data_IF_212887096470
#
_entry.id   IF_212887096470
#
_cell.length_a   1.000
_cell.length_b   1.000
_cell.length_c   1.000
_cell.angle_alpha   90.00
_cell.angle_beta   90.00
_cell.angle_gamma   90.00
#
_symmetry.space_group_name_H-M   'P 1'
#
loop_
_entity.id
_entity.type
_entity.pdbx_description
1 polymer ?
#
# COMPACT_ATOMS: atom_id res chain seq x y z
N UNK A 1 -62.85 49.92 -17.50
CA UNK A 1 -61.36 49.15 -17.82
C UNK A 1 -61.18 48.51 -16.50
N UNK A 2 -61.45 47.49 -15.92
CA UNK A 2 -61.63 46.43 -15.32
C UNK A 2 -61.24 45.12 -15.47
N UNK A 3 -60.62 44.28 -14.70
CA UNK A 3 -59.93 43.08 -14.71
C UNK A 3 -60.75 41.77 -14.79
N UNK A 4 -60.41 40.71 -15.36
CA UNK A 4 -60.77 39.03 -14.53
C UNK A 4 -60.62 38.05 -15.49
N UNK A 5 -60.41 37.28 -15.35
CA UNK A 5 -59.96 36.00 -15.79
C UNK A 5 -60.82 35.37 -16.98
N UNK A 6 -60.09 34.28 -17.45
CA UNK A 6 -60.13 33.27 -18.25
C UNK A 6 -59.24 31.64 -17.98
N UNK A 7 -59.86 30.69 -17.75
CA UNK A 7 -60.68 29.83 -17.17
C UNK A 7 -60.40 28.55 -17.26
N UNK A 8 -60.65 27.84 -15.66
CA UNK A 8 -60.98 26.54 -15.15
C UNK A 8 -62.10 26.00 -16.04
N UNK A 9 -62.32 24.81 -16.16
CA UNK A 9 -61.56 23.64 -15.77
C UNK A 9 -62.11 22.00 -16.67
N UNK A 10 -61.59 21.06 -16.29
CA UNK A 10 -62.25 19.95 -16.09
C UNK A 10 -61.93 18.71 -17.05
N UNK A 11 -62.69 17.22 -17.09
CA UNK A 11 -61.48 16.27 -16.40
C UNK A 11 -61.14 15.09 -16.96
N UNK A 12 -60.61 14.14 -16.40
CA UNK A 12 -60.23 12.81 -16.25
C UNK A 12 -61.07 11.67 -16.71
N UNK A 13 -61.56 10.81 -17.43
CA UNK A 13 -61.39 9.48 -16.64
C UNK A 13 -60.01 8.34 -17.20
N UNK A 14 -60.19 7.61 -16.14
CA UNK A 14 -58.66 6.85 -15.94
C UNK A 14 -58.90 5.35 -16.69
N UNK A 15 -57.89 4.81 -17.29
CA UNK A 15 -57.69 3.06 -17.26
C UNK A 15 -56.77 2.67 -17.72
N UNK A 16 -55.78 1.99 -16.65
CA UNK A 16 -54.52 0.70 -17.12
C UNK A 16 -53.39 1.44 -17.31
N UNK A 17 -52.99 1.65 -16.56
CA UNK A 17 -52.07 0.21 -15.85
C UNK A 17 -50.68 -0.32 -16.08
N UNK A 18 -49.72 -0.61 -15.09
CA UNK A 18 -48.49 -0.78 -15.43
C UNK A 18 -47.99 -1.41 -15.75
N UNK A 19 -46.60 -1.22 -16.70
CA UNK A 19 -45.55 -2.38 -16.85
C UNK A 19 -44.31 -1.43 -16.65
N UNK A 20 -43.39 -1.28 -15.66
CA UNK A 20 -41.87 -0.68 -15.39
C UNK A 20 -41.47 -1.94 -15.81
N UNK A 21 -40.14 -1.86 -17.17
CA UNK A 21 -39.00 -2.69 -17.32
C UNK A 21 -38.06 -2.33 -18.41
N UNK A 22 -37.30 -2.01 -18.49
CA UNK A 22 -35.88 -2.54 -19.04
C UNK A 22 -36.01 -1.76 -20.23
N UNK A 23 -34.81 -0.56 -20.22
CA UNK A 23 -33.64 -0.21 -21.45
C UNK A 23 -33.19 1.03 -21.05
N UNK A 24 -32.23 0.82 -20.09
CA UNK A 24 -30.85 2.18 -19.74
C UNK A 24 -29.99 1.85 -19.41
N UNK A 25 -29.67 0.53 -18.79
CA UNK A 25 -28.25 -0.56 -18.63
C UNK A 25 -27.25 -1.02 -19.44
N UNK A 26 -28.52 -1.13 -20.35
CA UNK A 26 -27.86 -2.58 -21.60
C UNK A 26 -26.29 -1.05 -22.16
N UNK A 27 -26.73 0.27 -22.88
CA UNK A 27 -25.85 0.69 -23.52
C UNK A 27 -24.53 1.37 -22.96
N UNK A 28 -25.05 1.34 -21.81
CA UNK A 28 -23.63 1.86 -20.65
C UNK A 28 -22.63 0.89 -20.64
N UNK A 29 -22.87 -0.34 -20.87
CA UNK A 29 -21.97 -1.32 -20.70
C UNK A 29 -21.39 -1.63 -22.35
N UNK A 30 -22.22 -1.03 -23.09
CA UNK A 30 -22.02 -1.42 -24.54
C UNK A 30 -20.70 -0.81 -24.75
N UNK A 31 -20.95 1.17 -24.44
CA UNK A 31 -19.81 2.04 -24.37
C UNK A 31 -18.84 1.82 -23.58
N UNK A 32 -18.54 1.51 -22.45
CA UNK A 32 -17.67 1.38 -21.89
C UNK A 32 -16.56 -0.27 -21.99
N UNK A 33 -17.59 -1.14 -23.23
CA UNK A 33 -16.68 -2.30 -24.07
C UNK A 33 -15.93 -1.39 -25.24
N UNK A 34 -16.10 -0.28 -25.23
CA UNK A 34 -15.22 0.61 -26.50
C UNK A 34 -14.07 1.21 -26.28
N UNK A 35 -13.79 1.20 -25.06
CA UNK A 35 -12.83 2.35 -24.25
C UNK A 35 -11.24 1.53 -23.81
N UNK A 36 -11.36 0.39 -24.39
CA UNK A 36 -10.60 -0.43 -24.11
C UNK A 36 -10.25 -1.73 -24.67
N UNK A 37 -9.41 -2.11 -25.68
CA UNK A 37 -9.49 -3.58 -25.57
C UNK A 37 -9.37 -4.00 -24.33
N UNK A 38 -10.14 -5.62 -24.08
CA UNK A 38 -9.58 -6.40 -22.81
C UNK A 38 -8.06 -6.16 -22.94
N UNK A 39 -7.16 -6.34 -22.25
CA UNK A 39 -6.30 -6.79 -21.91
C UNK A 39 -6.32 -7.86 -22.05
N UNK A 40 -5.52 -8.60 -23.35
CA UNK A 40 -5.30 -9.82 -23.43
C UNK A 40 -4.27 -10.52 -22.66
N UNK A 41 -3.65 -10.11 -21.64
CA UNK A 41 -2.76 -10.69 -20.78
C UNK A 41 -3.60 -11.07 -19.39
N UNK A 42 -3.68 -12.43 -19.54
CA UNK A 42 -3.96 -13.27 -18.47
C UNK A 42 -3.09 -13.38 -17.45
N UNK A 43 -3.18 -12.55 -16.68
CA UNK A 43 -1.94 -12.17 -15.09
C UNK A 43 -3.09 -11.45 -14.32
N UNK A 44 -3.58 -12.72 -13.55
CA UNK A 44 -4.49 -11.75 -12.15
C UNK A 44 -3.52 -11.36 -11.59
N UNK A 45 -3.66 -10.22 -11.57
CA UNK A 45 -2.67 -9.42 -10.48
C UNK A 45 -3.60 -9.50 -9.04
N UNK A 46 -3.03 -9.53 -7.53
CA UNK A 46 -1.54 -9.93 -7.71
C UNK A 46 -1.01 -11.28 -7.30
N UNK A 47 -0.47 -11.41 -8.67
CA UNK A 47 0.34 -12.98 -8.79
C UNK A 47 1.37 -12.71 -7.41
N UNK A 48 1.45 -14.09 -6.86
CA UNK A 48 1.90 -14.52 -5.64
C UNK A 48 3.02 -15.57 -6.21
N UNK A 49 4.58 -14.80 -7.15
CA UNK A 49 5.35 -15.64 -7.74
C UNK A 49 6.25 -16.28 -6.76
N UNK A 50 6.77 -15.55 -5.99
CA UNK A 50 7.65 -16.15 -4.77
C UNK A 50 6.62 -16.31 -3.80
N UNK A 51 7.28 -17.29 -2.25
CA UNK A 51 6.66 -17.29 -1.18
C UNK A 51 7.13 -15.57 -0.44
N UNK A 52 6.23 -15.36 0.62
CA UNK A 52 6.09 -14.25 1.20
C UNK A 52 6.68 -14.24 2.47
N UNK A 53 7.87 -14.14 2.86
CA UNK A 53 9.04 -14.58 4.73
C UNK A 53 8.74 -13.68 4.80
N UNK A 54 8.56 -13.68 6.38
CA UNK A 54 8.48 -12.78 7.52
C UNK A 54 9.30 -12.99 8.72
N UNK A 55 9.39 -12.41 9.46
CA UNK A 55 9.97 -12.55 10.87
C UNK A 55 9.03 -12.50 11.72
N UNK A 56 8.74 -13.53 12.83
CA UNK A 56 7.94 -13.35 14.24
C UNK A 56 8.11 -11.79 15.00
N UNK A 57 6.79 -11.65 15.42
CA UNK A 57 7.45 -10.01 16.13
C UNK A 57 8.22 -10.29 17.34
N UNK A 58 8.27 -11.57 17.83
CA UNK A 58 9.27 -11.84 18.97
C UNK A 58 10.55 -11.90 18.87
N UNK A 59 10.86 -12.63 17.48
CA UNK A 59 12.24 -12.88 17.05
C UNK A 59 12.45 -11.51 16.78
N UNK A 60 11.95 -10.89 15.83
CA UNK A 60 12.49 -9.22 15.49
C UNK A 60 12.82 -8.10 16.65
N UNK A 61 11.82 -8.13 17.98
CA UNK A 61 12.18 -7.54 18.69
C UNK A 61 13.46 -7.89 19.50
N UNK A 62 14.27 -9.73 19.00
CA UNK A 62 15.48 -9.84 19.65
C UNK A 62 16.67 -9.60 18.78
N UNK A 63 15.90 -9.09 17.27
CA UNK A 63 17.24 -8.76 16.59
C UNK A 63 18.33 -7.97 17.04
N UNK A 64 19.59 -8.13 16.37
CA UNK A 64 20.83 -6.97 17.02
C UNK A 64 21.53 -6.75 15.49
N UNK A 65 21.05 -7.21 14.38
CA UNK A 65 21.43 -6.40 13.66
C UNK A 65 20.34 -6.67 12.26
N UNK A 66 20.67 -5.92 11.01
CA UNK A 66 19.42 -6.27 10.05
C UNK A 66 19.90 -7.40 9.00
N UNK A 67 19.85 -8.53 9.06
CA UNK A 67 20.60 -9.63 8.22
C UNK A 67 19.88 -9.90 6.63
N UNK A 68 20.88 -10.63 5.66
CA UNK A 68 19.97 -10.29 4.71
C UNK A 68 19.18 -12.24 4.40
N UNK A 69 18.10 -11.89 3.68
CA UNK A 69 17.13 -13.48 3.60
C UNK A 69 17.91 -14.25 3.93
N UNK A 70 19.06 -14.70 3.01
CA UNK A 70 19.30 -16.27 3.25
C UNK A 70 19.99 -16.49 4.36
N UNK A 71 20.74 -15.64 5.53
CA UNK A 71 21.14 -15.71 6.68
C UNK A 71 19.82 -16.08 7.68
N UNK A 72 19.47 -15.19 7.92
CA UNK A 72 17.57 -15.45 8.34
C UNK A 72 17.21 -16.75 8.06
N UNK A 73 17.22 -17.15 6.93
CA UNK A 73 16.46 -18.44 6.55
C UNK A 73 17.20 -19.49 6.97
N UNK A 74 18.78 -19.76 7.25
CA UNK A 74 19.90 -20.41 7.70
C UNK A 74 19.48 -20.74 8.90
N UNK A 75 19.66 -19.58 10.02
CA UNK A 75 18.87 -19.70 11.05
C UNK A 75 17.40 -19.92 11.93
N UNK A 76 16.52 -19.76 10.67
CA UNK A 76 14.98 -20.69 10.98
C UNK A 76 14.55 -19.64 11.04
N UNK A 77 14.95 -18.09 11.12
CA UNK A 77 14.12 -16.66 11.70
C UNK A 77 13.22 -16.33 10.61
N UNK A 78 13.02 -17.07 9.44
CA UNK A 78 12.37 -16.86 8.30
C UNK A 78 11.01 -18.00 8.23
N UNK A 79 9.69 -17.22 8.42
CA UNK A 79 8.74 -17.97 8.33
C UNK A 79 8.05 -17.59 6.66
N UNK A 80 7.46 -18.82 6.12
CA UNK A 80 6.73 -19.03 4.71
C UNK A 80 5.11 -18.55 5.37
N UNK A 81 4.70 -16.77 5.28
CA UNK A 81 3.74 -16.62 5.62
C UNK A 81 2.45 -16.93 4.67
N UNK A 82 1.46 -17.61 5.87
CA UNK A 82 -0.03 -17.67 5.50
C UNK A 82 -1.13 -16.33 6.26
N UNK A 83 -2.15 -16.18 6.09
CA UNK A 83 -2.87 -15.24 6.79
C UNK A 83 -3.20 -15.76 8.16
N UNK A 84 -3.52 -16.97 8.06
CA UNK A 84 -3.89 -17.79 9.39
C UNK A 84 -2.42 -17.92 10.52
N UNK A 85 -1.77 -17.45 9.97
CA UNK A 85 -0.58 -17.39 11.32
C UNK A 85 -0.40 -16.08 12.33
N UNK A 86 -1.40 -15.03 11.82
CA UNK A 86 -1.71 -13.74 12.49
C UNK A 86 -1.43 -12.74 11.57
N UNK A 87 -1.18 -11.39 12.42
CA UNK A 87 -1.53 -9.73 11.35
C UNK A 87 -0.20 -10.33 10.71
N UNK A 88 0.25 -9.01 9.35
CA UNK A 88 1.64 -9.19 9.22
C UNK A 88 1.69 -7.35 9.08
N UNK A 89 2.30 -6.76 9.68
CA UNK A 89 3.13 -5.67 9.49
C UNK A 89 3.60 -5.07 7.91
N UNK A 90 3.66 -4.71 6.67
CA UNK A 90 4.43 -4.04 5.76
C UNK A 90 5.55 -2.90 6.45
N UNK A 91 6.53 -2.87 6.17
CA UNK A 91 7.43 -2.13 6.34
C UNK A 91 7.94 -1.58 5.54
N UNK A 92 7.89 0.11 5.12
CA UNK A 92 8.53 0.76 4.08
C UNK A 92 9.45 1.62 4.87
N UNK A 93 10.78 1.56 3.99
CA UNK A 93 11.87 2.32 4.69
C UNK A 93 12.84 2.87 3.44
N UNK A 94 13.86 3.90 3.71
CA UNK A 94 14.52 3.85 2.73
C UNK A 94 16.26 3.90 3.07
N UNK A 95 16.82 3.00 2.20
CA UNK A 95 18.27 2.19 2.09
C UNK A 95 19.23 3.38 2.65
N UNK A 96 19.77 3.40 3.91
CA UNK A 96 20.83 3.86 4.17
C UNK A 96 22.09 3.93 3.54
N UNK A 97 22.53 3.20 2.73
CA UNK A 97 23.70 2.46 2.54
C UNK A 97 22.97 1.82 1.28
N UNK A 98 24.48 2.01 -0.15
CA UNK A 98 24.00 1.10 -1.54
C UNK A 98 23.67 -0.54 -0.69
N UNK A 99 24.55 -1.27 -0.29
CA UNK A 99 24.62 -2.73 0.02
C UNK A 99 23.96 -3.02 1.43
N UNK A 100 23.43 -1.95 1.68
CA UNK A 100 22.58 -2.44 3.04
C UNK A 100 21.44 -1.39 3.57
N UNK A 101 20.87 -1.71 3.85
CA UNK A 101 19.84 -0.50 4.18
C UNK A 101 19.45 0.16 5.34
N UNK A 102 20.01 -0.59 6.35
CA UNK A 102 20.12 -0.13 8.01
C UNK A 102 21.73 -1.17 8.60
N UNK A 103 23.38 -0.39 8.03
CA UNK A 103 24.29 -1.17 8.70
C UNK A 103 24.44 -1.29 10.13
N UNK A 104 24.22 -0.22 10.20
CA UNK A 104 24.26 0.54 11.90
C UNK A 104 23.14 -0.35 13.19
N UNK A 105 22.50 -0.62 12.27
CA UNK A 105 20.82 -0.92 12.88
C UNK A 105 20.16 -0.01 13.69
N UNK A 106 20.31 1.36 12.99
CA UNK A 106 19.32 2.85 13.38
C UNK A 106 18.33 2.85 13.35
N UNK A 107 17.78 2.69 12.10
CA UNK A 107 16.52 3.04 11.42
C UNK A 107 15.63 1.46 12.28
N UNK A 108 16.47 0.19 12.50
CA UNK A 108 15.83 -0.46 13.04
C UNK A 108 15.38 -0.64 14.53
N UNK A 109 16.40 0.06 15.30
CA UNK A 109 16.27 0.21 16.50
C UNK A 109 15.22 0.88 16.92
N UNK A 110 14.81 2.12 16.39
CA UNK A 110 14.01 3.12 15.99
C UNK A 110 12.72 2.38 16.12
N UNK A 111 12.64 1.39 15.43
CA UNK A 111 11.22 0.28 14.92
C UNK A 111 10.77 -0.13 15.82
N UNK A 112 11.88 -1.07 16.36
CA UNK A 112 11.98 -1.82 17.87
C UNK A 112 11.06 -1.19 19.06
N UNK A 113 11.70 0.13 19.01
CA UNK A 113 11.74 0.91 20.78
C UNK A 113 10.36 1.59 20.37
N UNK A 114 9.61 1.80 19.08
CA UNK A 114 8.28 2.75 18.89
C UNK A 114 7.73 1.24 18.94
N UNK A 115 7.81 -0.37 18.70
CA UNK A 115 6.87 -1.00 18.99
C UNK A 115 6.40 -1.57 20.37
N UNK A 116 7.47 -1.42 20.54
CA UNK A 116 7.38 -1.95 22.04
C UNK A 116 6.46 -1.24 23.35
N UNK A 117 6.82 0.73 23.03
CA UNK A 117 6.04 1.90 23.55
C UNK A 117 4.27 1.48 22.99
N UNK A 118 4.39 1.13 22.01
CA UNK A 118 2.93 0.76 21.63
C UNK A 118 2.31 -0.50 22.00
N UNK A 119 3.04 -1.41 22.33
CA UNK A 119 2.74 -2.74 22.96
C UNK A 119 2.65 -2.48 24.44
N UNK A 120 3.35 -1.33 24.94
CA UNK A 120 3.12 -1.38 26.38
C UNK A 120 2.22 -0.47 26.69
N UNK A 121 2.14 0.45 26.27
CA UNK A 121 0.61 1.54 25.79
C UNK A 121 0.84 2.89 26.17
N UNK A 122 2.60 3.28 26.56
CA UNK A 122 3.38 4.21 26.62
C UNK A 122 2.84 5.70 25.39
N UNK A 123 2.62 4.94 24.28
CA UNK A 123 2.66 5.56 23.23
C UNK A 123 1.16 5.36 22.35
N UNK A 124 0.55 6.05 22.91
CA UNK A 124 -0.93 6.80 21.99
C UNK A 124 -0.08 7.68 20.67
N UNK A 125 -1.08 6.58 19.83
CA UNK A 125 -1.15 7.05 18.47
C UNK A 125 -1.90 8.34 18.11
N UNK A 126 -0.73 9.72 17.58
CA UNK A 126 -1.61 10.83 17.52
C UNK A 126 -2.18 11.01 16.10
N UNK A 127 -3.82 11.16 16.59
CA UNK A 127 -4.58 11.28 15.23
C UNK A 127 -4.01 12.90 15.41
N UNK A 128 -3.58 13.08 13.91
CA UNK A 128 -2.96 14.58 13.12
C UNK A 128 -3.71 15.64 13.92
N UNK A 129 -3.33 16.73 14.15
CA UNK A 129 -4.27 17.94 14.72
C UNK A 129 -5.17 18.34 13.45
N UNK A 130 -5.24 18.00 12.08
CA UNK A 130 -6.16 18.46 11.50
C UNK A 130 -7.23 17.24 11.08
N UNK A 131 -6.87 16.48 11.35
CA UNK A 131 -7.44 15.06 11.36
C UNK A 131 -8.87 15.05 11.94
N UNK A 132 -8.72 15.29 13.50
CA UNK A 132 -9.83 15.58 14.34
C UNK A 132 -10.70 16.75 14.60
N UNK A 133 -9.94 17.52 13.21
CA UNK A 133 -10.98 19.27 13.14
C UNK A 133 -11.89 18.77 11.76
N UNK A 134 -11.23 18.01 10.68
CA UNK A 134 -12.00 17.60 9.56
C UNK A 134 -13.14 16.89 9.62
N UNK A 135 -12.79 15.31 10.34
CA UNK A 135 -13.71 14.47 10.33
C UNK A 135 -14.73 14.50 11.30
N UNK A 136 -15.48 15.54 11.35
CA UNK A 136 -16.80 15.11 12.13
C UNK A 136 -17.50 13.71 12.16
N UNK A 137 -16.69 12.78 12.17
CA UNK A 137 -16.98 11.31 12.24
C UNK A 137 -16.78 10.56 13.20
N UNK A 138 -17.95 10.74 14.29
CA UNK A 138 -18.15 10.17 15.47
C UNK A 138 -17.88 8.24 15.85
N UNK A 139 -16.56 7.97 14.75
CA UNK A 139 -16.80 6.45 14.81
C UNK A 139 -15.00 6.37 15.48
N UNK A 140 -14.46 6.64 16.41
CA UNK A 140 -13.39 6.04 16.65
C UNK A 140 -12.83 5.11 15.63
N UNK A 141 -11.23 5.46 14.89
CA UNK A 141 -11.60 4.27 13.75
C UNK A 141 -10.37 3.64 14.86
N UNK A 142 -10.78 2.39 15.46
CA UNK A 142 -9.88 1.63 16.32
C UNK A 142 -8.27 2.10 15.84
N UNK A 143 -7.63 2.02 17.11
CA UNK A 143 -6.51 1.86 17.36
C UNK A 143 -5.34 1.34 16.62
N UNK A 144 -3.89 1.18 16.43
CA UNK A 144 -3.32 -0.64 16.26
C UNK A 144 -3.72 -1.13 17.62
N UNK A 145 -4.63 -2.42 17.66
CA UNK A 145 -5.06 -3.25 18.50
C UNK A 145 -3.80 -3.78 19.36
N UNK A 146 -3.26 -3.26 20.74
CA UNK A 146 -2.21 -4.32 21.00
C UNK A 146 -1.64 -5.56 20.80
N UNK A 147 -2.87 -6.45 20.82
CA UNK A 147 -3.41 -7.43 20.59
C UNK A 147 -2.90 -8.23 19.57
N UNK A 148 -2.81 -7.23 18.06
CA UNK A 148 -2.58 -7.93 16.69
C UNK A 148 -1.01 -7.90 16.79
N UNK A 149 -0.15 -6.74 17.71
CA UNK A 149 0.86 -6.45 17.23
C UNK A 149 1.67 -7.75 18.25
N UNK A 150 1.19 -8.24 19.41
CA UNK A 150 1.85 -9.31 19.92
C UNK A 150 1.86 -10.82 18.69
N UNK A 151 0.92 -11.13 18.22
CA UNK A 151 1.18 -11.75 17.43
C UNK A 151 1.77 -11.69 15.95
N UNK A 152 2.27 -10.42 15.81
CA UNK A 152 2.01 -10.17 14.08
C UNK A 152 3.70 -10.68 13.95
N UNK A 153 3.52 -10.53 12.63
CA UNK A 153 5.12 -11.01 11.49
C UNK A 153 5.13 -9.83 11.00
N UNK A 154 6.68 -9.70 10.53
CA UNK A 154 7.27 -8.28 9.79
C UNK A 154 7.74 -8.79 8.73
N UNK A 155 7.14 -7.63 7.51
CA UNK A 155 8.12 -8.29 6.40
C UNK A 155 8.57 -6.40 6.39
N UNK A 156 10.05 -6.96 5.80
CA UNK A 156 10.92 -5.99 5.41
C UNK A 156 11.82 -6.29 4.33
N UNK A 157 11.56 -5.88 3.43
CA UNK A 157 12.10 -6.03 2.05
C UNK A 157 13.85 -6.49 1.45
N UNK A 158 15.09 -6.13 3.03
CA UNK A 158 16.01 -7.02 2.76
C UNK A 158 16.02 -7.87 3.50
N UNK A 159 15.30 -8.98 4.32
CA UNK A 159 15.60 -10.22 4.69
C UNK A 159 13.96 -11.08 4.01
N UNK A 160 12.79 -10.61 4.14
CA UNK A 160 11.74 -10.94 3.40
C UNK A 160 12.24 -11.68 1.24
N UNK A 161 13.26 -10.70 1.02
CA UNK A 161 13.52 -10.86 -0.33
C UNK A 161 15.05 -11.23 -0.34
N UNK A 162 15.12 -12.76 -1.28
CA UNK A 162 16.30 -13.27 -1.70
C UNK A 162 17.85 -11.61 -2.14
N UNK A 163 18.71 -11.49 -1.31
CA UNK A 163 19.29 -11.42 -1.90
C UNK A 163 21.04 -11.45 -3.25
N UNK A 164 20.74 -10.74 -3.90
CA UNK A 164 21.70 -11.34 -4.96
C UNK A 164 22.80 -11.26 -5.14
N UNK A 165 23.05 -10.37 -4.05
CA UNK A 165 24.72 -9.96 -4.40
C UNK A 165 25.45 -10.56 -3.25
N UNK A 166 25.09 -11.39 -2.21
CA UNK A 166 25.38 -11.84 -0.82
C UNK A 166 26.67 -12.82 -0.81
N UNK A 167 26.21 -13.48 -1.83
CA UNK A 167 27.49 -14.91 -1.85
C UNK A 167 27.37 -15.10 -3.36
N UNK A 168 28.81 -14.94 -4.10
CA UNK A 168 29.32 -16.04 -5.14
C UNK A 168 28.46 -17.11 -5.18
N UNK A 169 27.20 -17.34 -5.41
CA UNK A 169 26.60 -18.42 -5.65
C UNK A 169 26.80 -19.73 -6.66
N UNK A 170 26.63 -20.58 -6.90
CA UNK A 170 27.42 -21.54 -7.66
C UNK A 170 26.20 -21.03 -9.29
N UNK A 171 25.12 -20.61 -8.85
CA UNK A 171 23.91 -20.21 -9.31
C UNK A 171 22.98 -18.90 -9.45
N UNK A 172 24.19 -17.81 -10.28
CA UNK A 172 23.58 -16.46 -10.26
C UNK A 172 22.32 -16.16 -10.90
N UNK A 173 21.77 -16.74 -12.18
CA UNK A 173 20.38 -17.14 -12.77
C UNK A 173 19.35 -17.29 -11.81
N UNK A 174 19.36 -18.12 -10.95
CA UNK A 174 18.19 -18.34 -10.56
C UNK A 174 18.14 -17.84 -9.28
N UNK A 175 19.15 -17.38 -8.69
CA UNK A 175 18.82 -15.68 -7.14
C UNK A 175 18.44 -14.58 -8.02
N UNK A 176 18.69 -14.52 -8.90
CA UNK A 176 18.31 -13.03 -9.87
C UNK A 176 16.81 -13.26 -10.16
N UNK A 177 16.59 -14.89 -10.56
CA UNK A 177 14.55 -15.23 -11.25
C UNK A 177 13.99 -15.21 -9.76
N UNK A 178 14.65 -15.29 -8.66
CA UNK A 178 13.72 -15.51 -7.38
C UNK A 178 14.03 -14.13 -6.79
N UNK A 179 14.97 -13.27 -6.95
CA UNK A 179 14.65 -11.73 -6.41
C UNK A 179 13.93 -10.96 -7.37
N UNK A 180 13.77 -11.58 -8.87
CA UNK A 180 12.43 -10.71 -9.78
C UNK A 180 11.26 -11.08 -9.33
N UNK A 181 10.77 -12.25 -9.36
CA UNK A 181 9.61 -13.20 -8.62
C UNK A 181 9.05 -12.43 -7.72
N UNK A 182 10.08 -12.28 -6.44
CA UNK A 182 9.73 -11.64 -5.13
C UNK A 182 9.46 -10.62 -5.26
N UNK A 183 10.20 -9.23 -6.36
CA UNK A 183 9.48 -8.17 -6.37
C UNK A 183 8.48 -7.61 -7.01
N UNK A 184 8.17 -8.77 -7.72
CA UNK A 184 6.72 -8.73 -8.38
C UNK A 184 5.76 -9.09 -7.40
N UNK A 185 5.90 -9.90 -6.79
CA UNK A 185 5.03 -10.60 -5.80
C UNK A 185 4.82 -9.25 -4.65
N UNK A 186 5.79 -8.39 -4.34
CA UNK A 186 5.50 -7.21 -4.03
C UNK A 186 3.61 -6.43 -3.26
N UNK A 187 2.98 -6.51 -4.84
CA UNK A 187 1.69 -6.22 -4.00
C UNK A 187 0.55 -7.73 -3.85
N UNK A 188 1.15 -8.48 -3.85
CA UNK A 188 0.52 -9.41 -3.24
C UNK A 188 0.95 -9.59 -1.82
N UNK A 189 2.06 -9.09 -1.38
CA UNK A 189 2.38 -9.38 0.08
C UNK A 189 1.62 -8.16 0.74
N UNK A 190 1.58 -6.95 0.17
CA UNK A 190 0.59 -5.78 0.53
C UNK A 190 -0.58 -6.31 0.93
N UNK A 191 -1.34 -6.63 -0.11
CA UNK A 191 -2.78 -8.06 0.06
C UNK A 191 -2.84 -8.06 1.44
N UNK A 192 -1.72 -8.60 1.73
CA UNK A 192 -1.77 -10.32 2.85
C UNK A 192 -1.42 -9.29 4.42
N UNK A 193 -1.10 -7.94 4.16
CA UNK A 193 -0.96 -7.31 5.47
C UNK A 193 -2.25 -6.73 6.26
N UNK A 194 -2.15 -6.55 7.13
CA UNK A 194 -2.84 -5.79 8.15
C UNK A 194 -2.85 -4.64 8.54
N UNK A 195 -1.23 -3.62 8.68
CA UNK A 195 -0.51 -2.65 8.55
C UNK A 195 0.28 -2.33 7.93
N UNK A 196 0.23 -0.93 7.75
CA UNK A 196 1.34 -0.47 6.74
C UNK A 196 2.00 0.71 7.92
N UNK A 197 3.55 0.36 7.61
CA UNK A 197 4.11 1.55 8.22
C UNK A 197 5.55 2.30 7.72
N UNK A 198 5.37 3.59 8.04
CA UNK A 198 6.64 4.39 7.14
C UNK A 198 7.22 4.48 8.26
N UNK A 199 8.11 3.44 8.14
CA UNK A 199 9.64 4.21 9.11
C UNK A 199 10.71 4.91 8.05
N UNK A 200 10.44 6.11 9.08
CA UNK A 200 11.44 7.21 8.60
C UNK A 200 11.48 8.42 9.51
N UNK A 201 12.76 7.69 10.73
CA UNK A 201 13.59 8.24 11.54
C UNK A 201 14.29 9.05 10.87
N UNK A 202 14.68 10.56 11.19
CA UNK A 202 15.84 11.53 10.70
C UNK A 202 17.21 10.82 11.42
N UNK A 203 18.18 9.85 9.69
CA UNK A 203 18.75 9.04 10.00
C UNK A 203 20.41 10.04 9.67
N UNK A 204 21.15 10.38 10.59
CA UNK A 204 22.61 10.92 10.37
C UNK A 204 23.44 10.38 9.10
N UNK A 205 24.00 10.55 7.97
CA UNK A 205 25.20 9.68 8.00
C UNK A 205 26.14 10.17 7.39
N UNK A 206 26.94 9.85 8.50
CA UNK A 206 28.51 11.03 8.50
C UNK A 206 29.37 11.07 6.94
N UNK A 207 29.45 9.73 6.47
CA UNK A 207 30.37 9.87 5.34
C UNK A 207 29.63 10.49 4.20
N UNK A 208 28.52 10.40 3.76
CA UNK A 208 27.70 11.54 2.60
C UNK A 208 27.48 12.84 2.76
N UNK A 209 27.65 13.02 4.43
CA UNK A 209 27.05 13.89 5.03
C UNK A 209 25.76 14.49 4.80
N UNK A 210 24.65 13.94 4.89
CA UNK A 210 23.31 14.02 4.39
C UNK A 210 22.39 13.37 5.57
N UNK A 211 21.20 13.71 5.85
CA UNK A 211 20.57 13.79 6.34
C UNK A 211 19.19 12.72 5.94
N UNK A 212 18.91 11.55 6.32
CA UNK A 212 18.01 10.78 5.94
C UNK A 212 16.69 10.82 6.67
N UNK A 213 15.32 10.97 6.64
CA UNK A 213 14.13 11.97 7.07
C UNK A 213 12.82 11.23 6.16
N UNK A 214 11.92 11.50 6.56
CA UNK A 214 10.75 11.83 6.13
C UNK A 214 10.37 12.57 4.47
N UNK A 215 10.96 13.27 4.37
CA UNK A 215 11.00 14.40 3.24
C UNK A 215 12.33 13.35 2.01
N UNK A 216 12.96 13.09 2.19
CA UNK A 216 14.28 12.01 1.46
C UNK A 216 13.59 10.80 1.40
N UNK A 217 12.65 10.00 1.96
CA UNK A 217 12.23 8.80 1.83
C UNK A 217 10.63 9.46 0.95
N UNK A 218 10.02 10.29 0.97
CA UNK A 218 9.15 11.05 0.42
C UNK A 218 9.21 10.87 -1.35
N UNK A 219 10.99 11.46 -1.19
CA UNK A 219 11.32 11.49 -2.44
C UNK A 219 11.97 10.22 -3.84
N UNK A 220 11.86 9.21 -2.94
CA UNK A 220 12.08 7.76 -3.17
C UNK A 220 11.26 7.24 -4.64
N UNK A 221 11.85 6.79 -5.56
CA UNK A 221 10.80 6.31 -6.28
C UNK A 221 10.32 4.94 -5.87
N UNK A 222 10.43 3.74 -5.26
CA UNK A 222 10.17 2.66 -4.62
C UNK A 222 9.33 2.76 -3.71
N UNK A 223 9.85 3.92 -2.98
CA UNK A 223 8.73 4.11 -1.51
C UNK A 223 7.33 4.87 -2.24
N UNK A 224 7.37 5.55 -3.20
CA UNK A 224 6.34 5.98 -3.48
C UNK A 224 5.41 4.94 -4.43
N UNK A 225 5.56 4.27 -4.73
CA UNK A 225 5.41 2.76 -5.95
C UNK A 225 4.82 2.50 -5.03
N UNK A 226 5.46 1.80 -3.57
CA UNK A 226 4.59 0.99 -2.80
C UNK A 226 3.65 1.45 -2.07
N UNK A 227 3.51 2.69 -1.58
CA UNK A 227 2.92 3.55 -1.47
C UNK A 227 1.57 3.66 -2.18
N UNK A 228 1.68 3.34 -3.04
CA UNK A 228 0.97 3.84 -4.32
C UNK A 228 0.02 2.61 -4.60
N UNK A 229 0.56 1.44 -4.50
CA UNK A 229 0.03 0.31 -4.35
C UNK A 229 -0.84 -0.09 -3.49
N UNK A 230 -0.57 0.18 -2.49
CA UNK A 230 -0.96 -0.02 -0.80
C UNK A 230 -2.27 0.88 -1.00
N UNK A 231 -2.13 2.13 -1.20
CA UNK A 231 -3.53 2.84 -1.29
C UNK A 231 -4.24 2.66 -2.39
N UNK A 232 -4.21 2.39 -3.64
CA UNK A 232 -5.03 1.81 -4.74
C UNK A 232 -5.71 0.22 -4.69
N UNK A 233 -4.58 -0.54 -4.55
CA UNK A 233 -5.16 -2.09 -4.51
C UNK A 233 -5.95 -2.34 -3.94
N UNK A 234 -5.51 -1.79 -2.01
CA UNK A 234 -6.14 -2.92 -0.54
C UNK A 234 -7.09 -1.77 0.11
N UNK A 235 -7.47 -0.64 0.06
CA UNK A 235 -8.63 0.26 0.33
C UNK A 235 -8.38 -0.10 2.35
N UNK A 236 -8.22 1.31 2.78
CA UNK A 236 -8.26 1.45 4.11
C UNK A 236 -7.67 0.96 5.02
N UNK A 237 -6.30 0.39 4.80
CA UNK A 237 -5.10 -0.03 5.50
C UNK A 237 -4.37 0.98 6.42
N UNK A 238 -4.85 1.30 7.82
CA UNK A 238 -3.78 1.77 8.73
C UNK A 238 -2.66 2.18 8.38
N UNK A 239 -1.81 3.49 7.95
CA UNK A 239 -0.60 3.71 7.37
C UNK A 239 -0.36 4.50 8.98
N UNK A 240 0.78 3.77 9.27
CA UNK A 240 1.71 4.47 10.43
C UNK A 240 2.91 4.85 9.97
N UNK A 241 3.04 6.48 10.42
CA UNK A 241 4.12 6.63 10.14
C UNK A 241 5.18 7.07 11.41
N UNK A 242 6.47 6.02 11.41
CA UNK A 242 7.50 6.51 12.66
C UNK A 242 8.62 7.58 12.05
N UNK A 243 8.73 8.29 13.40
CA UNK A 243 9.46 9.59 13.06
C UNK A 243 10.83 9.40 14.27
N UNK A 244 10.39 8.99 15.31
CA UNK A 244 10.87 8.55 16.31
C UNK A 244 9.78 7.10 17.06
N UNK A 245 11.19 6.86 18.54
CA UNK A 245 10.40 5.75 18.84
C UNK A 245 9.23 6.13 20.16
N UNK A 246 8.99 7.65 20.02
CA UNK A 246 7.68 7.88 20.73
C UNK A 246 6.74 8.94 20.08
N UNK A 247 7.68 9.18 18.78
CA UNK A 247 6.68 10.15 17.64
C UNK A 247 6.17 9.30 16.35
N UNK A 248 4.76 8.59 16.84
CA UNK A 248 4.08 7.22 15.86
C UNK A 248 2.78 8.16 15.47
N UNK A 249 2.79 8.41 14.14
CA UNK A 249 1.59 9.14 13.51
C UNK A 249 0.83 8.61 12.80
N UNK A 250 -0.49 8.90 12.82
CA UNK A 250 -1.55 7.81 11.84
C UNK A 250 -1.72 8.46 11.00
N UNK A 251 -1.28 8.27 9.11
CA UNK A 251 -1.20 9.31 8.42
C UNK A 251 -3.17 8.64 7.51
N UNK A 252 -3.31 9.81 6.90
CA UNK A 252 -4.78 9.68 6.20
C UNK A 252 -4.01 9.23 4.98
N UNK A 253 -4.83 8.33 4.32
CA UNK A 253 -3.88 7.71 2.74
C UNK A 253 -4.39 8.61 1.71
N UNK A 254 -4.66 10.59 1.80
CA UNK A 254 -4.22 11.24 0.38
C UNK A 254 -3.25 11.62 0.24
N UNK A 255 -2.01 10.96 0.88
CA UNK A 255 -0.45 11.81 0.79
C UNK A 255 -0.04 11.40 -0.69
N UNK A 256 -0.48 10.11 -1.36
CA UNK A 256 0.11 9.87 -2.61
C UNK A 256 -0.12 10.78 -3.55
N UNK A 257 -1.16 11.49 -4.02
CA UNK A 257 -1.74 12.60 -4.88
C UNK A 257 -0.11 13.37 -4.93
N UNK A 258 0.21 14.06 -4.11
CA UNK A 258 1.56 14.55 -3.80
C UNK A 258 2.95 14.50 -4.63
N UNK A 259 3.23 12.79 -4.40
CA UNK A 259 4.06 12.30 -4.39
C UNK A 259 4.03 11.11 -5.82
N UNK A 260 3.89 11.47 -7.10
CA UNK A 260 3.58 10.52 -7.55
C UNK A 260 5.17 9.47 -7.95
N UNK A 261 4.92 8.17 -8.22
CA UNK A 261 5.91 7.55 -8.90
C UNK A 261 7.00 7.74 -9.54
N UNK A 262 6.18 7.98 -10.49
CA UNK A 262 7.19 8.83 -11.69
C UNK A 262 7.82 10.19 -11.85
N UNK A 263 7.78 10.93 -10.59
CA UNK A 263 8.68 12.15 -10.32
C UNK A 263 9.09 11.72 -8.91
N UNK A 264 9.86 10.26 -8.41
CA UNK A 264 10.74 9.74 -7.59
C UNK A 264 12.25 10.03 -8.04
N UNK A 265 13.35 9.44 -7.37
CA UNK A 265 14.04 9.29 -7.78
C UNK A 265 14.76 7.40 -7.20
N UNK A 266 15.04 7.13 -9.08
CA UNK A 266 15.33 5.83 -9.00
C UNK A 266 16.92 5.81 -8.30
N UNK A 267 17.35 5.04 -7.83
CA UNK A 267 18.93 4.56 -7.75
C UNK A 267 19.22 4.01 -8.81
N UNK A 268 18.18 2.77 -9.72
CA UNK A 268 18.41 2.20 -10.91
C UNK A 268 17.42 2.87 -11.76
N UNK A 269 17.76 3.27 -12.68
CA UNK A 269 16.88 4.24 -13.94
C UNK A 269 16.53 3.27 -14.91
N UNK A 270 16.61 1.72 -15.31
CA UNK A 270 15.66 0.97 -15.64
C UNK A 270 14.88 0.56 -15.01
N UNK A 271 14.64 0.47 -13.55
CA UNK A 271 13.29 0.10 -12.86
C UNK A 271 12.08 0.77 -13.13
N UNK A 272 12.61 2.24 -13.98
CA UNK A 272 11.13 3.16 -13.81
C UNK A 272 10.40 2.31 -15.29
N UNK A 273 10.88 1.13 -15.91
CA UNK A 273 10.08 0.48 -17.28
C UNK A 273 9.42 -0.92 -16.02
N UNK A 274 9.98 -1.53 -15.22
CA UNK A 274 9.32 -2.18 -14.30
C UNK A 274 8.56 -1.49 -13.49
N UNK A 275 8.54 -0.58 -13.37
CA UNK A 275 7.11 0.28 -11.99
C UNK A 275 6.48 0.41 -13.26
N UNK A 276 6.45 1.01 -14.38
CA UNK A 276 5.27 1.49 -15.43
C UNK A 276 4.58 0.30 -15.42
N UNK A 277 5.08 -1.26 -15.98
CA UNK A 277 4.41 -2.23 -16.10
C UNK A 277 3.57 -3.16 -15.03
N UNK A 278 3.90 -3.04 -13.23
CA UNK A 278 3.68 -3.28 -12.43
C UNK A 278 2.26 -1.90 -12.15
N UNK A 279 2.56 -1.05 -11.94
CA UNK A 279 1.71 0.03 -11.69
C UNK A 279 0.63 0.14 -13.08
N UNK A 280 0.46 -0.52 -14.06
CA UNK A 280 -0.71 -0.69 -15.36
C UNK A 280 -1.18 -1.58 -14.45
N UNK A 281 -0.60 -3.01 -13.93
CA UNK A 281 -1.71 -4.32 -13.66
C UNK A 281 -2.12 -3.58 -12.72
N UNK A 282 -1.57 -2.96 -11.22
CA UNK A 282 -2.41 -2.72 -10.16
C UNK A 282 -3.55 -2.28 -10.95
N UNK A 283 -3.23 -0.89 -11.31
CA UNK A 283 -4.69 0.26 -11.44
C UNK A 283 -5.89 -0.46 -12.28
N UNK A 284 -5.30 -1.47 -13.29
CA UNK A 284 -6.31 -2.40 -14.51
C UNK A 284 -7.06 -3.08 -13.08
N UNK A 285 -6.48 -4.03 -12.75
CA UNK A 285 -6.95 -4.78 -11.45
C UNK A 285 -7.81 -3.94 -10.49
N UNK A 286 -7.16 -3.30 -9.93
CA UNK A 286 -8.31 -2.57 -9.16
C UNK A 286 -9.44 -2.03 -9.73
N UNK A 287 -9.28 -1.31 -11.36
CA UNK A 287 -10.86 -1.14 -11.59
C UNK A 287 -11.48 -2.29 -12.00
N UNK A 288 -11.13 -3.14 -12.69
CA UNK A 288 -12.13 -4.69 -12.87
C UNK A 288 -13.00 -5.00 -11.47
N UNK A 289 -11.74 -4.88 -10.30
CA UNK A 289 -12.71 -4.78 -8.71
C UNK A 289 -13.35 -3.81 -8.21
N UNK A 290 -13.16 -3.07 -8.78
CA UNK A 290 -14.30 -1.57 -8.24
C UNK A 290 -15.36 -1.73 -9.74
N UNK A 291 -15.32 -2.48 -10.15
CA UNK A 291 -16.31 -2.47 -11.88
C UNK A 291 -16.91 -4.08 -10.98
N UNK A 292 -16.44 -5.08 -10.62
CA UNK A 292 -17.42 -6.04 -10.02
C UNK A 292 -17.97 -6.40 -8.81
N UNK A 293 -17.74 -5.08 -7.92
CA UNK A 293 -18.39 -4.56 -6.74
C UNK A 293 -19.40 -3.67 -7.62
N UNK A 294 -19.62 -3.14 -8.16
CA UNK A 294 -20.73 -2.40 -8.87
C UNK A 294 -20.07 -0.58 -8.07
N UNK A 295 -19.18 -0.29 -7.56
CA UNK A 295 -18.67 1.40 -7.39
C UNK A 295 -18.29 2.27 -8.09
N UNK A 296 -18.83 2.54 -8.81
CA UNK A 296 -19.04 3.03 -9.90
C UNK A 296 -18.57 4.47 -9.63
N UNK A 297 -18.21 4.62 -8.77
CA UNK A 297 -17.85 6.27 -8.13
C UNK A 297 -16.31 6.35 -8.59
N UNK A 298 -15.80 5.32 -7.70
CA UNK A 298 -14.65 5.43 -7.56
C UNK A 298 -14.08 4.40 -8.51
N UNK A 299 -14.89 3.74 -9.48
CA UNK A 299 -13.73 3.34 -10.33
C UNK A 299 -13.79 4.34 -11.75
N UNK A 300 -14.66 5.28 -11.66
CA UNK A 300 -14.82 7.04 -12.47
C UNK A 300 -13.64 7.89 -12.30
N UNK A 301 -13.25 7.60 -10.34
CA UNK A 301 -12.40 8.51 -10.16
C UNK A 301 -10.86 7.81 -10.23
N UNK A 302 -10.49 6.73 -10.33
CA UNK A 302 -9.07 6.22 -10.54
C UNK A 302 -9.25 6.15 -12.14
N UNK A 303 -10.06 5.57 -12.78
CA UNK A 303 -9.87 5.82 -14.33
C UNK A 303 -9.36 7.03 -15.03
N UNK A 304 -10.08 8.27 -14.33
CA UNK A 304 -9.81 9.37 -14.65
C UNK A 304 -8.34 10.18 -13.65
N UNK A 305 -7.68 9.60 -12.84
CA UNK A 305 -6.04 9.73 -12.32
C UNK A 305 -4.94 8.82 -12.99
N UNK A 306 -5.65 7.58 -13.76
CA UNK A 306 -4.38 6.98 -14.62
C UNK A 306 -3.46 7.49 -15.36
N UNK A 307 -3.64 8.53 -15.93
CA UNK A 307 -2.84 9.56 -16.82
C UNK A 307 -1.99 9.91 -15.90
N UNK A 308 -2.13 10.26 -14.66
CA UNK A 308 -1.08 11.31 -13.72
C UNK A 308 -0.37 10.22 -12.57
N UNK A 309 -0.69 8.99 -12.42
CA UNK A 309 -0.27 8.64 -11.75
C UNK A 309 1.18 7.67 -12.23
#
# INVERSE_FOLDING_TARGET
MGSVESALCKPCPASCGRSAEGRSGLKEVELLGRLGKPWEGKVAFPVQEFPMYLVSMSDFLEMKAVLPHEELKAQGLLVSYTKQLGPALFILHQWCRPHHPDPDFEQMKVLQEALRNILSGEVKMASGAIVSLTLRTGKGLEDVQAQDLHSAFIWYDYFAVPQCNIHASNHPEKKLSEFQAAIRSIPSYVDRCKYFIILAPPILRPDLKDLLDYSTWCSRGWCRVERLVMHIAFNTMPVILVLASNQVIRMLGHDFFQNPPGLGSFAVESDKVLVKELLEGVVLRQLEKLLDQGKLHHYRMLMSLRSSL
#
